data_IF_713719334612
#
_entry.id   IF_713719334612
#
_cell.length_a   1.000
_cell.length_b   1.000
_cell.length_c   1.000
_cell.angle_alpha   90.00
_cell.angle_beta   90.00
_cell.angle_gamma   90.00
#
_symmetry.space_group_name_H-M   'P 1'
#
loop_
_entity.id
_entity.type
_entity.pdbx_description
1 polymer ?
#
# COMPACT_ATOMS: atom_id res chain seq x y z
N UNK A 1 -11.04 -1.70 15.91
CA UNK A 1 -10.13 -1.67 15.51
C UNK A 1 -9.98 -2.82 14.08
N UNK A 2 -9.93 -2.02 13.65
CA UNK A 2 -10.23 -2.26 12.05
C UNK A 2 -8.99 -2.52 11.23
N UNK A 3 -8.24 -1.72 11.06
CA UNK A 3 -6.87 -1.12 10.34
C UNK A 3 -5.50 -2.03 10.50
N UNK A 4 -5.75 -2.38 12.43
CA UNK A 4 -5.20 -3.16 13.02
C UNK A 4 -5.03 -4.68 12.64
N UNK A 5 -6.23 -4.71 12.78
CA UNK A 5 -6.51 -6.24 12.73
C UNK A 5 -5.61 -6.73 11.55
N UNK A 6 -5.78 -6.25 10.16
CA UNK A 6 -5.27 -6.67 8.81
C UNK A 6 -3.53 -6.89 8.91
N UNK A 7 -2.61 -6.25 9.83
CA UNK A 7 -1.00 -6.30 9.81
C UNK A 7 -0.65 -7.19 11.10
N UNK A 8 -1.07 -8.64 11.14
CA UNK A 8 -1.02 -8.92 12.48
C UNK A 8 0.20 -9.86 12.36
N UNK A 9 0.88 -10.14 11.37
CA UNK A 9 2.52 -10.72 11.36
C UNK A 9 3.67 -9.63 10.70
N UNK A 10 3.12 -8.57 10.27
CA UNK A 10 4.23 -7.10 10.47
C UNK A 10 3.81 -7.02 11.61
N UNK A 11 3.07 -6.52 12.54
CA UNK A 11 2.74 -5.70 13.96
C UNK A 11 3.62 -7.00 14.70
N UNK A 12 3.54 -8.70 14.71
CA UNK A 12 4.56 -9.46 15.22
C UNK A 12 5.81 -9.26 15.20
N UNK A 13 6.48 -9.05 14.26
CA UNK A 13 7.63 -9.09 14.41
C UNK A 13 8.39 -7.43 14.03
N UNK A 14 7.21 -6.02 14.16
CA UNK A 14 7.84 -5.28 14.94
C UNK A 14 7.58 -5.04 16.55
N UNK A 15 7.15 -6.04 17.29
CA UNK A 15 6.94 -6.10 18.51
C UNK A 15 8.20 -6.81 19.25
N UNK A 16 8.26 -7.91 18.41
CA UNK A 16 9.63 -8.98 18.51
C UNK A 16 10.78 -7.94 18.71
N UNK A 17 10.57 -7.20 17.44
CA UNK A 17 12.15 -6.20 18.05
C UNK A 17 11.70 -5.06 18.94
N UNK A 18 11.06 -4.87 19.49
CA UNK A 18 11.01 -3.49 20.52
C UNK A 18 10.10 -2.01 19.76
N UNK A 19 9.43 -2.44 18.53
CA UNK A 19 9.43 -0.78 17.22
C UNK A 19 7.58 -1.33 17.76
N UNK A 20 7.06 -1.34 18.72
CA UNK A 20 5.40 -1.55 18.40
C UNK A 20 4.99 -0.43 17.59
N UNK A 21 3.75 -0.65 16.64
CA UNK A 21 3.07 0.53 16.32
C UNK A 21 2.49 1.35 17.04
N UNK A 22 2.12 2.64 16.85
CA UNK A 22 1.26 3.77 17.61
C UNK A 22 0.04 3.86 16.73
N UNK A 23 -1.14 4.16 17.66
CA UNK A 23 -2.25 4.40 16.74
C UNK A 23 -2.41 6.03 16.61
N UNK A 24 -3.12 6.28 15.41
CA UNK A 24 -3.21 7.99 15.15
C UNK A 24 -4.83 7.92 14.72
N UNK A 25 -5.53 9.17 14.55
CA UNK A 25 -6.64 9.55 13.77
C UNK A 25 -6.49 9.97 12.47
N UNK A 26 -6.80 8.99 11.01
CA UNK A 26 -6.40 9.25 9.63
C UNK A 26 -7.10 11.11 10.00
N UNK A 27 -6.76 11.86 9.51
CA UNK A 27 -7.00 12.96 8.85
C UNK A 27 -6.79 13.11 7.05
N UNK A 28 -8.03 13.59 6.33
CA UNK A 28 -7.55 13.42 4.86
C UNK A 28 -7.64 14.77 4.18
N UNK A 29 -6.98 15.81 3.22
CA UNK A 29 -7.30 17.10 2.85
C UNK A 29 -7.36 16.77 1.12
N UNK A 30 -8.07 16.48 0.58
CA UNK A 30 -8.12 16.04 -0.94
C UNK A 30 -8.35 17.27 -1.85
N UNK A 31 -7.80 17.44 -2.99
CA UNK A 31 -7.72 18.25 -3.63
C UNK A 31 -7.90 19.92 -3.23
N UNK A 32 -7.92 21.05 -3.67
CA UNK A 32 -7.92 22.32 -3.31
C UNK A 32 -9.37 23.39 -3.92
N UNK A 33 -9.69 24.16 -2.89
CA UNK A 33 -10.50 25.24 -3.58
C UNK A 33 -12.45 24.43 -3.18
N UNK A 34 -12.66 25.51 -2.82
CA UNK A 34 -14.56 24.74 -3.23
C UNK A 34 -15.04 23.78 -4.22
N UNK A 35 -14.20 23.81 -5.45
CA UNK A 35 -15.23 22.73 -6.51
C UNK A 35 -14.70 21.46 -6.03
N UNK A 36 -13.55 21.12 -5.25
CA UNK A 36 -12.78 19.77 -5.20
C UNK A 36 -12.22 19.44 -3.58
N UNK A 37 -12.39 20.33 -3.07
CA UNK A 37 -11.23 20.37 -1.47
C UNK A 37 -12.78 19.33 -0.85
N UNK A 38 -12.20 17.89 -0.25
CA UNK A 38 -13.06 17.50 0.43
C UNK A 38 -12.14 16.65 1.56
N UNK A 39 -13.09 16.53 3.05
CA UNK A 39 -12.18 15.86 4.33
C UNK A 39 -13.35 14.48 4.66
N UNK A 40 -12.47 13.85 5.44
CA UNK A 40 -13.32 13.25 6.28
C UNK A 40 -13.49 13.77 7.59
N UNK A 41 -12.93 14.90 7.93
CA UNK A 41 -13.25 15.50 9.64
C UNK A 41 -14.28 16.79 9.69
N UNK A 42 -15.38 16.81 8.61
CA UNK A 42 -16.18 18.02 8.40
C UNK A 42 -16.85 17.98 7.28
N UNK A 43 -18.36 18.02 7.18
CA UNK A 43 -18.81 18.39 6.13
C UNK A 43 -18.54 19.58 5.01
N UNK A 44 -17.34 18.86 3.86
CA UNK A 44 -17.20 20.13 2.79
C UNK A 44 -18.64 20.37 1.81
N UNK A 45 -18.21 21.63 1.01
CA UNK A 45 -19.04 21.69 0.27
C UNK A 45 -19.78 20.58 -0.94
N UNK A 46 -18.45 20.03 -1.54
CA UNK A 46 -18.33 18.84 -2.31
C UNK A 46 -18.57 17.62 -1.71
N UNK A 47 -18.01 17.20 -0.28
CA UNK A 47 -19.51 16.07 -0.29
C UNK A 47 -21.15 16.37 -0.47
N UNK A 48 -21.41 17.77 0.30
CA UNK A 48 -22.88 18.31 -0.13
C UNK A 48 -23.24 17.70 -1.21
N UNK A 49 -22.48 18.63 -2.25
CA UNK A 49 -22.81 18.19 -3.60
C UNK A 49 -23.08 16.77 -4.06
N UNK A 50 -22.55 16.14 -3.91
CA UNK A 50 -22.07 14.76 -4.18
C UNK A 50 -22.59 13.27 -3.43
N UNK A 51 -23.49 14.35 -2.16
CA UNK A 51 -24.45 12.79 -0.65
C UNK A 51 -25.10 12.23 -1.54
N UNK A 52 -26.19 12.60 -3.11
CA UNK A 52 -26.34 11.50 -3.47
C UNK A 52 -25.83 10.67 -4.59
N UNK A 53 -24.65 10.51 -5.12
CA UNK A 53 -23.55 9.70 -5.45
C UNK A 53 -23.22 9.22 -4.22
N UNK A 54 -22.11 9.58 -3.51
CA UNK A 54 -21.66 8.80 -2.66
C UNK A 54 -23.07 7.50 -1.84
N UNK A 55 -23.93 7.77 -1.53
CA UNK A 55 -25.33 6.92 -1.03
C UNK A 55 -25.54 6.09 -2.02
N UNK A 56 -25.48 6.46 -3.63
CA UNK A 56 -25.33 5.36 -4.55
C UNK A 56 -24.44 4.34 -4.57
N UNK A 57 -22.94 4.88 -4.47
CA UNK A 57 -22.26 4.47 -4.55
C UNK A 57 -22.03 2.90 -3.37
N UNK A 58 -22.51 3.24 -1.90
CA UNK A 58 -22.28 2.14 -1.16
C UNK A 58 -23.47 1.11 -1.66
N UNK A 59 -24.59 1.18 -2.57
CA UNK A 59 -25.44 0.34 -3.31
C UNK A 59 -24.88 -0.29 -4.16
N UNK A 60 -23.66 0.51 -5.15
CA UNK A 60 -22.44 -0.36 -6.18
C UNK A 60 -22.25 -0.95 -5.42
N UNK A 61 -20.95 -0.72 -3.87
CA UNK A 61 -20.13 -2.52 -3.10
C UNK A 61 -21.05 -3.26 -3.19
N UNK A 62 -22.35 -3.02 -2.69
CA UNK A 62 -22.98 -4.10 -2.47
C UNK A 62 -23.32 -5.14 -3.65
N UNK A 63 -23.40 -4.06 -4.77
CA UNK A 63 -24.41 -5.21 -6.22
C UNK A 63 -22.68 -5.91 -6.51
N UNK A 64 -21.55 -4.98 -6.34
CA UNK A 64 -20.25 -5.87 -6.89
C UNK A 64 -19.85 -7.11 -5.64
N UNK A 65 -20.01 -6.88 -4.60
CA UNK A 65 -19.86 -8.06 -3.86
C UNK A 65 -20.93 -9.50 -4.25
N UNK A 66 -21.86 -9.23 -4.49
CA UNK A 66 -22.96 -10.35 -4.66
C UNK A 66 -22.30 -11.08 -6.28
N UNK A 67 -22.18 -10.04 -7.53
CA UNK A 67 -21.70 -10.58 -8.48
C UNK A 67 -20.06 -10.60 -9.06
N UNK A 68 -19.35 -10.57 -7.98
CA UNK A 68 -17.59 -10.81 -8.13
C UNK A 68 -17.60 -11.63 -9.39
N UNK A 69 -17.96 -12.68 -9.12
CA UNK A 69 -17.55 -14.18 -10.44
C UNK A 69 -17.47 -13.27 -12.17
N UNK A 70 -18.66 -11.83 -12.11
CA UNK A 70 -19.11 -11.30 -13.79
C UNK A 70 -18.25 -10.53 -13.63
N UNK A 71 -18.51 -9.17 -12.60
CA UNK A 71 -18.30 -7.74 -13.11
C UNK A 71 -16.51 -7.43 -12.10
N UNK A 72 -16.07 -8.53 -11.50
CA UNK A 72 -14.61 -8.65 -10.29
C UNK A 72 -13.95 -7.96 -10.87
N UNK A 73 -13.42 -8.62 -12.35
CA UNK A 73 -12.15 -7.94 -13.32
C UNK A 73 -12.48 -6.78 -13.93
N UNK A 74 -13.84 -6.07 -14.14
CA UNK A 74 -14.05 -5.01 -14.88
C UNK A 74 -13.54 -3.66 -14.05
N UNK A 75 -13.05 -2.93 -15.07
CA UNK A 75 -12.32 -1.66 -14.19
C UNK A 75 -13.51 -0.66 -13.30
N UNK A 76 -13.21 0.10 -12.16
CA UNK A 76 -13.97 0.45 -11.74
C UNK A 76 -14.36 2.19 -12.42
N UNK A 77 -13.36 2.40 -13.27
CA UNK A 77 -14.01 3.47 -14.39
C UNK A 77 -14.97 3.04 -15.12
N UNK A 78 -15.14 1.94 -15.69
CA UNK A 78 -15.95 1.11 -17.01
C UNK A 78 -17.12 0.80 -16.24
N UNK A 79 -17.40 0.66 -14.89
CA UNK A 79 -18.21 -0.49 -13.59
C UNK A 79 -19.11 1.17 -13.57
N UNK A 80 -18.06 2.86 -12.89
CA UNK A 80 -19.10 4.15 -12.69
C UNK A 80 -20.05 4.37 -13.71
N UNK A 81 -19.43 4.63 -14.98
CA UNK A 81 -20.33 4.86 -16.39
C UNK A 81 -21.38 3.76 -16.22
N UNK A 82 -21.35 2.42 -16.34
CA UNK A 82 -22.58 1.91 -16.54
C UNK A 82 -23.89 1.65 -14.75
N UNK A 83 -23.29 2.57 -14.05
CA UNK A 83 -23.74 2.70 -12.99
C UNK A 83 -24.59 4.43 -13.21
N UNK A 84 -23.77 4.95 -13.94
CA UNK A 84 -24.38 5.99 -14.51
C UNK A 84 -23.69 7.26 -13.36
N UNK A 85 -23.01 7.15 -12.77
CA UNK A 85 -22.27 8.08 -11.66
C UNK A 85 -21.47 9.09 -12.50
N UNK A 86 -21.18 10.14 -11.95
CA UNK A 86 -21.52 11.46 -12.63
C UNK A 86 -19.59 11.28 -12.87
N UNK A 87 -19.04 11.72 -13.71
CA UNK A 87 -17.31 11.62 -13.83
C UNK A 87 -16.72 12.61 -13.18
N UNK A 88 -17.49 13.65 -12.12
CA UNK A 88 -16.45 14.73 -11.31
C UNK A 88 -16.80 13.60 -10.34
N UNK A 89 -17.88 13.36 -9.92
CA UNK A 89 -18.01 12.04 -8.45
C UNK A 89 -16.30 11.23 -8.33
N UNK A 90 -16.32 10.72 -9.66
CA UNK A 90 -15.27 9.30 -9.55
C UNK A 90 -13.95 10.09 -9.76
N UNK A 91 -13.84 11.54 -10.55
CA UNK A 91 -12.48 11.98 -10.62
C UNK A 91 -12.31 12.83 -9.32
N UNK A 92 -12.88 13.22 -8.66
CA UNK A 92 -12.51 14.48 -7.43
C UNK A 92 -13.25 13.58 -6.23
N UNK A 93 -13.95 12.50 -6.10
CA UNK A 93 -14.12 11.69 -4.63
C UNK A 93 -13.52 10.36 -4.63
N UNK A 94 -13.73 9.50 -5.53
CA UNK A 94 -13.91 7.84 -5.94
C UNK A 94 -12.31 7.65 -5.98
N UNK A 95 -11.86 8.51 -6.70
CA UNK A 95 -10.37 7.91 -7.46
C UNK A 95 -9.28 8.37 -6.78
N UNK A 96 -9.38 9.59 -5.63
CA UNK A 96 -8.11 9.97 -5.19
C UNK A 96 -8.47 9.19 -3.77
N UNK A 97 -10.02 8.45 -3.11
CA UNK A 97 -9.83 7.64 -2.00
C UNK A 97 -9.28 6.56 -2.75
N UNK A 98 -9.15 5.45 -3.55
CA UNK A 98 -8.54 4.27 -3.86
C UNK A 98 -7.18 4.69 -3.88
N UNK A 99 -6.82 5.77 -4.78
CA UNK A 99 -5.35 6.24 -4.59
C UNK A 99 -4.78 6.22 -2.93
N UNK A 100 -5.62 6.57 -2.24
CA UNK A 100 -5.35 6.43 -0.48
C UNK A 100 -4.71 4.93 -0.49
N UNK A 101 -6.14 4.07 -0.58
CA UNK A 101 -6.03 2.45 -0.41
C UNK A 101 -4.70 1.91 -1.07
N UNK A 102 -4.52 2.10 -2.16
CA UNK A 102 -3.70 1.24 -3.06
C UNK A 102 -2.49 1.65 -3.30
N UNK A 103 -2.21 3.08 -2.99
CA UNK A 103 -0.83 3.93 -3.26
C UNK A 103 -0.64 4.03 -4.86
N UNK A 104 -1.60 3.86 -5.62
CA UNK A 104 -1.28 3.13 -6.88
C UNK A 104 -2.13 4.74 -7.99
N UNK A 105 -2.02 5.92 -7.49
CA UNK A 105 -2.97 7.09 -7.59
C UNK A 105 -3.43 6.87 -9.44
N UNK A 106 -1.85 7.29 -10.37
CA UNK A 106 -2.41 7.56 -11.56
C UNK A 106 -3.04 6.24 -12.24
N UNK A 107 -3.13 4.92 -11.81
CA UNK A 107 -3.86 3.65 -11.94
C UNK A 107 -5.31 3.33 -11.16
N UNK A 108 -5.36 4.18 -10.51
CA UNK A 108 -6.72 4.13 -9.73
C UNK A 108 -8.10 3.63 -10.62
N UNK A 109 -7.82 4.33 -11.89
CA UNK A 109 -9.55 3.87 -12.13
C UNK A 109 -9.39 2.88 -13.68
N UNK A 110 -8.15 2.01 -13.44
CA UNK A 110 -8.72 0.72 -13.60
C UNK A 110 -8.15 -0.68 -12.81
N UNK A 111 -8.32 -0.34 -11.76
CA UNK A 111 -8.68 -1.02 -10.87
C UNK A 111 -9.66 -1.80 -10.75
N UNK A 112 -9.69 -3.02 -10.34
CA UNK A 112 -10.86 -4.06 -10.67
C UNK A 112 -11.65 -3.73 -9.51
N UNK A 113 -13.29 -3.67 -10.28
CA UNK A 113 -14.11 -3.31 -8.99
C UNK A 113 -14.52 -4.26 -7.87
N UNK A 114 -13.91 -5.59 -7.86
CA UNK A 114 -14.03 -6.69 -6.57
C UNK A 114 -12.88 -5.92 -5.36
N UNK A 115 -12.24 -5.68 -6.31
CA UNK A 115 -10.50 -5.37 -5.32
C UNK A 115 -11.24 -3.68 -4.94
N UNK A 116 -11.64 -2.68 -5.49
CA UNK A 116 -12.60 -1.48 -4.74
C UNK A 116 -13.28 -2.14 -3.54
N UNK A 117 -14.29 -3.02 -3.78
CA UNK A 117 -15.48 -3.58 -2.58
C UNK A 117 -14.65 -4.54 -1.95
N UNK A 118 -13.39 -5.08 -1.71
CA UNK A 118 -12.89 -5.58 -1.07
C UNK A 118 -12.18 -4.54 0.08
N UNK A 119 -11.72 -3.79 0.20
CA UNK A 119 -11.08 -2.37 0.55
C UNK A 119 -12.06 -1.59 1.69
N UNK A 120 -13.51 -2.15 1.41
CA UNK A 120 -14.08 -1.38 2.09
C UNK A 120 -14.97 -2.63 3.49
N UNK A 121 -15.11 -3.67 2.59
CA UNK A 121 -16.11 -4.65 3.06
C UNK A 121 -15.41 -6.22 3.23
N UNK A 122 -13.95 -6.46 3.16
CA UNK A 122 -13.32 -7.73 3.64
C UNK A 122 -13.25 -7.59 4.92
N UNK A 123 -13.16 -8.24 5.75
CA UNK A 123 -12.15 -8.48 6.76
C UNK A 123 -10.31 -8.83 6.92
N UNK A 124 -10.28 -9.34 5.58
CA UNK A 124 -8.59 -9.43 5.47
C UNK A 124 -8.45 -8.23 4.55
N UNK A 125 -9.10 -7.20 4.11
CA UNK A 125 -8.13 -6.42 3.20
C UNK A 125 -8.94 -4.64 3.79
N UNK A 126 -10.39 -5.00 4.03
CA UNK A 126 -10.61 -3.48 4.56
C UNK A 126 -9.67 -3.16 5.84
N UNK A 127 -9.37 -1.64 5.26
CA UNK A 127 -8.88 -0.61 6.06
C UNK A 127 -10.19 0.13 6.64
N UNK A 128 -11.09 0.67 6.16
CA UNK A 128 -12.03 1.17 6.95
C UNK A 128 -13.49 1.04 6.61
N UNK A 129 -14.36 1.30 7.25
CA UNK A 129 -15.41 1.41 6.86
C UNK A 129 -15.95 2.22 5.84
N UNK A 130 -16.84 2.04 5.22
CA UNK A 130 -17.31 2.85 4.04
C UNK A 130 -18.30 3.53 4.85
N UNK A 131 -18.26 5.23 4.61
CA UNK A 131 -19.40 6.19 4.77
C UNK A 131 -20.21 6.53 3.90
N UNK A 132 -21.52 6.40 4.60
CA UNK A 132 -22.75 6.66 3.59
C UNK A 132 -22.80 8.22 3.40
N UNK A 133 -22.19 9.20 3.96
CA UNK A 133 -22.15 10.68 4.61
C UNK A 133 -21.15 10.95 3.49
N UNK A 134 -19.64 10.59 4.00
CA UNK A 134 -18.48 11.76 3.21
C UNK A 134 -17.19 10.21 2.64
N UNK A 135 -17.94 9.24 2.20
CA UNK A 135 -16.83 8.09 1.84
C UNK A 135 -16.32 7.58 2.69
N UNK A 136 -15.74 8.27 3.59
CA UNK A 136 -14.59 7.79 4.81
C UNK A 136 -14.86 8.06 6.04
N UNK A 137 -15.00 7.36 7.10
CA UNK A 137 -15.61 7.72 8.23
C UNK A 137 -15.01 9.13 8.84
N UNK A 138 -15.31 9.29 10.11
CA UNK A 138 -14.50 10.82 10.61
C UNK A 138 -13.09 9.81 11.55
N UNK A 139 -12.27 10.21 11.76
CA UNK A 139 -11.19 9.81 12.40
C UNK A 139 -11.03 8.63 12.30
N UNK A 140 -11.04 8.10 11.52
CA UNK A 140 -10.54 6.25 11.61
C UNK A 140 -9.27 6.24 12.32
N UNK A 141 -9.48 5.05 12.95
CA UNK A 141 -7.70 4.67 13.50
C UNK A 141 -7.17 4.07 12.39
N UNK A 142 -5.54 4.17 12.32
CA UNK A 142 -4.99 3.89 11.46
C UNK A 142 -3.59 3.97 12.56
N UNK A 143 -2.41 3.34 12.22
CA UNK A 143 -1.21 2.91 12.85
C UNK A 143 -0.31 3.60 12.03
N UNK A 144 0.78 4.05 13.13
CA UNK A 144 2.50 4.48 12.56
C UNK A 144 3.39 3.63 12.85
N UNK A 145 4.11 3.90 12.30
CA UNK A 145 5.59 3.01 12.14
C UNK A 145 6.77 3.81 13.07
N UNK A 146 7.10 2.81 13.78
CA UNK A 146 8.63 3.61 14.19
C UNK A 146 9.19 3.91 13.29
N UNK A 147 10.58 3.99 13.83
CA UNK A 147 11.95 4.39 13.14
C UNK A 147 12.53 2.90 12.17
N UNK A 148 12.01 2.63 10.78
CA UNK A 148 11.95 1.36 10.58
C UNK A 148 13.10 1.35 10.20
N UNK A 149 14.32 2.30 10.20
CA UNK A 149 15.64 1.80 9.63
C UNK A 149 16.15 0.77 10.48
N UNK A 150 16.51 1.01 11.80
CA UNK A 150 16.77 0.87 13.11
C UNK A 150 15.87 -0.79 14.15
N UNK A 151 15.09 -0.66 13.57
CA UNK A 151 13.86 -1.92 13.43
C UNK A 151 14.41 -2.77 12.33
N UNK A 152 14.40 -2.98 11.17
CA UNK A 152 15.00 -3.53 10.24
C UNK A 152 17.00 -4.42 10.25
N UNK A 153 17.41 -3.52 11.08
CA UNK A 153 18.95 -3.41 11.61
C UNK A 153 18.64 -4.48 12.67
N UNK A 154 17.82 -4.03 13.82
CA UNK A 154 17.82 -5.00 14.71
C UNK A 154 17.69 -6.41 14.33
N UNK A 155 16.07 -6.37 13.73
CA UNK A 155 15.70 -7.99 12.60
C UNK A 155 16.79 -8.73 12.23
N UNK A 156 17.90 -7.88 11.02
CA UNK A 156 19.04 -8.89 10.54
C UNK A 156 19.89 -9.07 11.47
N UNK A 157 19.90 -8.35 12.54
CA UNK A 157 21.30 -8.43 13.14
C UNK A 157 21.11 -9.88 14.35
N UNK A 158 19.33 -10.21 14.89
CA UNK A 158 18.65 -11.13 15.34
C UNK A 158 19.07 -12.47 13.90
N UNK A 159 18.92 -12.19 12.91
CA UNK A 159 18.58 -13.34 11.94
C UNK A 159 20.48 -14.06 12.02
N UNK A 160 21.46 -12.94 11.78
CA UNK A 160 22.59 -13.43 11.82
C UNK A 160 23.24 -14.51 13.04
N UNK A 161 22.25 -13.66 14.47
CA UNK A 161 22.31 -14.60 15.60
C UNK A 161 22.30 -15.95 15.25
N UNK A 162 21.01 -16.43 14.62
CA UNK A 162 20.77 -17.24 14.34
C UNK A 162 21.64 -18.33 13.21
N UNK A 163 22.38 -18.02 12.65
CA UNK A 163 23.30 -17.97 11.59
C UNK A 163 22.82 -18.17 9.83
N UNK A 164 22.07 -17.25 9.83
CA UNK A 164 21.56 -16.43 8.58
C UNK A 164 22.91 -15.80 8.09
N UNK A 165 23.20 -16.36 6.59
CA UNK A 165 24.00 -15.06 5.76
C UNK A 165 23.17 -14.28 5.22
N UNK A 166 23.57 -12.71 5.69
CA UNK A 166 23.23 -11.75 4.78
C UNK A 166 24.25 -10.57 4.14
N UNK A 167 24.11 -10.43 2.78
CA UNK A 167 25.38 -9.91 2.03
C UNK A 167 24.14 -8.35 1.00
N UNK A 168 24.86 -7.40 2.23
CA UNK A 168 24.63 -6.43 1.14
C UNK A 168 25.52 -5.86 0.22
N UNK A 169 24.97 -4.72 -0.70
CA UNK A 169 25.88 -4.66 -1.75
C UNK A 169 26.28 -5.85 -2.78
N UNK A 170 25.44 -6.88 -2.87
CA UNK A 170 25.65 -8.10 -3.29
C UNK A 170 24.29 -8.50 -4.23
N UNK A 171 25.00 -8.09 -5.64
CA UNK A 171 23.57 -8.11 -6.84
C UNK A 171 23.56 -9.87 -7.28
N UNK A 172 22.16 -10.44 -7.29
CA UNK A 172 21.98 -11.48 -8.49
C UNK A 172 21.82 -11.01 -9.80
N UNK A 173 22.99 -11.10 -10.28
CA UNK A 173 22.50 -10.54 -12.03
C UNK A 173 21.62 -11.99 -12.37
N UNK A 174 21.93 -12.89 -12.94
CA UNK A 174 21.41 -13.68 -13.40
C UNK A 174 21.44 -15.18 -12.55
N UNK A 175 20.30 -16.06 -12.98
CA UNK A 175 19.96 -17.17 -12.71
C UNK A 175 20.99 -18.06 -14.41
N UNK A 176 22.19 -18.78 -13.96
CA UNK A 176 22.61 -19.11 -15.13
C UNK A 176 21.87 -20.85 -15.04
N UNK A 177 21.46 -21.31 -14.11
CA UNK A 177 20.74 -23.03 -14.34
C UNK A 177 19.87 -22.83 -13.31
N UNK A 178 18.91 -23.78 -13.76
CA UNK A 178 18.44 -24.39 -12.66
C UNK A 178 17.31 -25.73 -13.05
N UNK A 179 16.98 -26.67 -12.20
CA UNK A 179 16.70 -27.49 -12.43
C UNK A 179 15.90 -28.31 -11.03
N UNK A 180 15.58 -29.16 -10.95
CA UNK A 180 15.40 -29.77 -9.60
C UNK A 180 16.18 -29.74 -8.50
N UNK A 181 16.37 -29.53 -7.44
CA UNK A 181 17.53 -29.52 -6.40
C UNK A 181 18.62 -29.05 -6.89
N UNK A 182 18.60 -27.63 -7.64
CA UNK A 182 20.05 -27.09 -8.14
C UNK A 182 19.69 -26.04 -8.79
N UNK A 183 20.67 -24.76 -8.69
CA UNK A 183 19.67 -23.16 -8.57
C UNK A 183 21.66 -23.31 -8.72
N UNK A 184 21.79 -22.20 -9.86
CA UNK A 184 23.28 -21.53 -9.99
C UNK A 184 23.23 -19.93 -10.37
N UNK A 185 23.26 -19.48 -9.59
CA UNK A 185 23.69 -17.84 -9.67
C UNK A 185 24.54 -17.34 -10.06
N UNK A 186 24.60 -16.25 -10.62
CA UNK A 186 25.43 -15.40 -10.93
C UNK A 186 25.01 -14.23 -9.93
N UNK A 187 26.68 -14.14 -9.09
CA UNK A 187 26.55 -12.72 -8.08
C UNK A 187 27.45 -11.61 -8.45
N UNK A 188 27.39 -10.15 -8.08
CA UNK A 188 28.44 -9.45 -8.24
C UNK A 188 27.82 -8.61 -7.16
N UNK A 189 29.54 -8.70 -6.45
CA UNK A 189 29.46 -7.63 -5.30
C UNK A 189 30.13 -6.36 -6.01
N UNK A 190 28.70 -4.55 -5.37
CA UNK A 190 28.71 -3.53 -6.26
C UNK A 190 29.89 -3.03 -5.24
N UNK A 191 30.64 -3.15 -4.60
CA UNK A 191 31.71 -2.25 -3.91
C UNK A 191 33.11 -3.23 -4.48
N UNK A 192 33.18 -4.48 -5.31
CA UNK A 192 34.49 -5.15 -5.53
C UNK A 192 34.26 -5.13 -7.23
N UNK A 193 33.11 -5.29 -7.52
CA UNK A 193 32.75 -5.07 -8.90
C UNK A 193 33.25 -7.06 -9.02
N UNK A 194 33.59 -7.60 -8.48
CA UNK A 194 33.82 -9.12 -8.29
C UNK A 194 32.43 -9.79 -8.89
N UNK A 195 32.52 -10.91 -9.76
CA UNK A 195 31.61 -11.99 -9.93
C UNK A 195 31.61 -13.34 -9.92
N UNK A 196 30.86 -13.42 -8.75
CA UNK A 196 31.05 -14.80 -8.49
C UNK A 196 29.73 -15.83 -9.25
N UNK A 197 30.70 -16.93 -9.30
CA UNK A 197 28.83 -18.07 -9.34
C UNK A 197 28.76 -19.19 -8.71
N UNK A 198 27.42 -19.00 -7.69
CA UNK A 198 27.48 -19.96 -6.54
C UNK A 198 26.26 -20.55 -6.80
N UNK A 199 26.13 -21.74 -6.13
CA UNK A 199 25.01 -23.18 -6.57
C UNK A 199 24.37 -23.39 -5.01
N UNK A 200 23.41 -23.70 -4.89
CA UNK A 200 22.15 -23.74 -3.87
C UNK A 200 21.14 -24.81 -4.78
N UNK A 201 20.03 -25.25 -3.61
CA UNK A 201 19.12 -26.52 -4.08
C UNK A 201 18.09 -25.85 -4.48
N UNK A 202 17.75 -24.53 -4.05
CA UNK A 202 16.60 -23.88 -4.20
C UNK A 202 16.84 -22.51 -4.15
N UNK A 203 15.84 -21.36 -4.51
CA UNK A 203 16.27 -20.17 -4.36
C UNK A 203 14.52 -19.63 -3.94
N UNK A 204 13.97 -18.79 -3.65
CA UNK A 204 12.70 -17.79 -3.15
C UNK A 204 13.33 -16.62 -3.76
N UNK A 205 12.59 -16.23 -4.65
CA UNK A 205 12.72 -14.80 -5.33
C UNK A 205 11.89 -13.89 -4.81
N UNK A 206 12.28 -12.60 -3.70
CA UNK A 206 12.17 -11.92 -3.06
C UNK A 206 11.69 -10.54 -3.69
N UNK A 207 11.68 -10.25 -4.48
CA UNK A 207 12.06 -9.02 -6.13
C UNK A 207 10.63 -8.48 -6.60
N UNK A 208 10.45 -7.53 -7.27
CA UNK A 208 10.05 -7.60 -7.87
C UNK A 208 9.35 -8.45 -9.15
N UNK A 209 8.06 -9.03 -9.82
CA UNK A 209 7.93 -9.44 -10.37
C UNK A 209 9.12 -9.42 -12.37
N UNK A 210 8.90 -7.91 -12.71
CA UNK A 210 9.81 -8.01 -13.64
C UNK A 210 10.84 -7.88 -13.38
N UNK A 211 11.70 -7.64 -12.09
CA UNK A 211 12.93 -7.90 -11.80
C UNK A 211 13.71 -9.23 -11.51
N UNK A 212 12.29 -10.06 -11.22
CA UNK A 212 12.67 -11.56 -10.79
C UNK A 212 12.17 -12.22 -12.64
N UNK A 213 11.82 -11.63 -13.59
CA UNK A 213 11.95 -12.48 -14.75
C UNK A 213 13.48 -11.90 -15.59
N UNK A 214 13.94 -10.48 -15.42
CA UNK A 214 15.12 -10.09 -15.52
C UNK A 214 16.09 -11.10 -15.41
N UNK A 215 15.98 -10.94 -13.78
CA UNK A 215 17.22 -12.12 -12.59
C UNK A 215 17.24 -13.47 -14.16
N UNK A 216 15.99 -13.98 -14.09
CA UNK A 216 15.58 -15.40 -14.52
C UNK A 216 16.27 -15.45 -16.06
N UNK A 217 16.05 -14.13 -16.97
CA UNK A 217 16.55 -14.01 -18.13
C UNK A 217 16.13 -15.31 -18.72
N UNK A 218 16.90 -15.89 -20.03
CA UNK A 218 17.26 -17.44 -20.44
C UNK A 218 16.38 -18.30 -19.88
N UNK A 219 15.96 -18.61 -18.51
CA UNK A 219 15.90 -19.71 -17.89
C UNK A 219 14.40 -19.36 -17.54
N UNK A 220 13.71 -18.30 -17.64
CA UNK A 220 12.38 -18.37 -17.60
C UNK A 220 11.58 -18.98 -18.81
N UNK A 221 10.98 -20.21 -18.20
CA UNK A 221 9.90 -20.80 -18.56
C UNK A 221 8.60 -20.03 -19.27
N UNK A 222 7.79 -20.32 -20.39
CA UNK A 222 7.23 -19.79 -20.89
C UNK A 222 5.46 -18.86 -19.95
N UNK A 223 5.52 -20.16 -18.88
CA UNK A 223 4.52 -20.11 -17.64
C UNK A 223 4.98 -18.48 -16.90
N UNK A 224 6.22 -18.59 -16.50
CA UNK A 224 6.92 -17.34 -15.81
C UNK A 224 6.50 -16.33 -16.56
N UNK A 225 6.95 -16.67 -17.74
CA UNK A 225 6.87 -15.38 -18.82
C UNK A 225 5.68 -14.95 -18.85
N UNK A 226 4.28 -15.93 -19.00
CA UNK A 226 3.10 -15.16 -19.42
C UNK A 226 2.53 -15.09 -17.48
N UNK A 227 3.15 -15.50 -16.66
CA UNK A 227 2.48 -15.34 -15.26
C UNK A 227 2.99 -13.65 -14.44
N UNK A 228 4.23 -13.48 -14.32
CA UNK A 228 5.55 -12.61 -14.28
C UNK A 228 4.73 -11.26 -14.97
N UNK A 229 5.00 -11.59 -16.32
CA UNK A 229 5.09 -10.24 -17.46
C UNK A 229 3.41 -10.09 -16.94
N UNK A 230 2.34 -10.42 -16.47
CA UNK A 230 1.13 -9.30 -16.15
C UNK A 230 1.03 -8.72 -15.51
N UNK A 231 2.02 -8.04 -14.43
CA UNK A 231 2.34 -7.22 -13.31
C UNK A 231 3.23 -6.02 -14.04
N UNK A 232 2.61 -4.85 -13.64
CA UNK A 232 2.88 -3.69 -14.37
C UNK A 232 3.15 -2.57 -13.58
N UNK A 233 4.96 -2.31 -13.29
CA UNK A 233 5.38 -1.12 -12.10
C UNK A 233 5.02 0.06 -13.09
N UNK A 234 5.43 0.98 -12.20
CA UNK A 234 5.85 2.75 -12.28
C UNK A 234 6.93 3.41 -11.85
N UNK A 235 8.07 4.09 -12.47
CA UNK A 235 8.80 4.81 -11.32
C UNK A 235 7.92 6.02 -10.41
N UNK A 236 8.18 6.33 -9.49
CA UNK A 236 7.86 7.25 -8.63
C UNK A 236 8.95 7.92 -7.91
N UNK A 237 8.75 9.09 -7.65
CA UNK A 237 9.29 9.92 -6.84
C UNK A 237 9.36 10.49 -5.81
N UNK A 238 9.36 9.85 -4.39
CA UNK A 238 8.99 10.89 -2.87
C UNK A 238 10.28 12.21 -3.06
N UNK A 239 9.76 13.12 -2.82
CA UNK A 239 10.56 14.26 -1.99
C UNK A 239 10.35 14.58 -0.53
N UNK A 240 11.25 14.19 0.20
CA UNK A 240 10.93 14.77 1.67
C UNK A 240 11.34 16.25 1.49
N UNK A 241 11.03 17.17 2.09
CA UNK A 241 11.09 18.49 2.59
C UNK A 241 10.60 19.27 3.85
N UNK A 242 10.89 20.69 3.98
CA UNK A 242 10.12 21.37 4.39
C UNK A 242 9.68 22.33 4.53
N UNK A 243 9.59 23.17 2.99
CA UNK A 243 9.07 23.97 1.82
C UNK A 243 7.42 23.77 2.54
N UNK A 244 7.18 24.62 3.51
CA UNK A 244 5.93 24.75 3.50
C UNK A 244 4.99 25.81 2.71
N UNK A 245 6.06 26.64 2.53
CA UNK A 245 4.67 27.56 1.31
C UNK A 245 4.75 26.85 0.03
N UNK A 246 5.11 25.98 -0.69
CA UNK A 246 4.92 25.18 -1.68
C UNK A 246 3.29 24.22 -1.20
N UNK A 247 4.00 24.07 0.15
CA UNK A 247 2.76 22.60 0.13
C UNK A 247 1.52 23.64 0.59
N UNK A 248 1.61 24.54 1.50
CA UNK A 248 0.29 25.65 1.71
C UNK A 248 -0.28 25.91 0.37
N UNK A 249 0.08 26.56 -0.72
CA UNK A 249 -0.18 26.47 -1.76
C UNK A 249 -0.51 25.83 -3.00
N UNK A 250 -0.46 24.31 -2.54
CA UNK A 250 -1.50 23.64 -3.83
C UNK A 250 -1.87 22.85 -2.57
N UNK A 251 -2.15 22.78 -1.43
CA UNK A 251 -3.40 21.95 -0.49
C UNK A 251 -4.02 23.25 0.57
N UNK A 252 -5.11 22.07 0.84
CA UNK A 252 -5.85 23.46 2.01
C UNK A 252 -5.03 22.30 3.35
N UNK A 253 -4.64 22.84 4.17
CA UNK A 253 -3.63 22.51 5.29
C UNK A 253 -4.51 22.94 6.66
N UNK A 254 -5.09 23.89 6.84
CA UNK A 254 -6.14 24.37 8.00
C UNK A 254 -7.37 24.38 7.76
N UNK A 255 -8.14 24.58 8.56
CA UNK A 255 -9.85 24.47 8.34
C UNK A 255 -10.00 25.90 7.97
N UNK A 256 -10.80 26.08 6.82
CA UNK A 256 -11.84 27.49 6.41
C UNK A 256 -12.90 27.00 6.18
N UNK A 257 -14.12 28.03 7.23
CA UNK A 257 -15.29 28.39 6.83
C UNK A 257 -16.04 28.33 5.22
N UNK A 258 -15.40 28.95 4.26
CA UNK A 258 -15.85 28.81 2.95
C UNK A 258 -15.58 27.63 3.02
N UNK A 259 -14.82 26.70 2.86
CA UNK A 259 -14.61 24.95 2.69
C UNK A 259 -15.94 24.06 3.13
N UNK A 260 -16.70 24.94 4.32
CA UNK A 260 -17.63 23.84 5.23
C UNK A 260 -19.02 23.88 4.94
N UNK A 261 -19.57 22.94 4.48
CA UNK A 261 -21.39 22.96 4.09
C UNK A 261 -21.75 23.25 5.36
N UNK A 262 -22.61 23.76 5.49
CA UNK A 262 -24.03 23.27 6.88
C UNK A 262 -24.00 22.05 7.84
N UNK A 263 -24.03 22.11 8.27
CA UNK A 263 -24.20 20.78 9.27
C UNK A 263 -25.70 20.22 9.17
N UNK A 264 -25.45 19.12 9.23
CA UNK A 264 -26.86 18.17 9.01
C UNK A 264 -27.32 17.63 9.88
N UNK A 265 -26.56 16.93 11.35
CA UNK A 265 -27.09 16.67 11.76
C UNK A 265 -25.94 16.86 12.98
N UNK A 266 -26.22 16.60 14.93
CA UNK A 266 -24.88 17.02 15.61
C UNK A 266 -23.97 16.68 15.77
N UNK A 267 -23.97 15.66 15.12
CA UNK A 267 -22.43 14.86 15.08
C UNK A 267 -21.39 15.65 14.37
N UNK A 268 -22.24 16.04 12.84
CA UNK A 268 -21.31 17.09 11.77
C UNK A 268 -21.34 18.51 12.40
N UNK A 269 -22.26 18.95 13.69
CA UNK A 269 -21.68 20.09 14.10
C UNK A 269 -20.54 19.94 15.18
N UNK A 270 -20.56 18.63 15.83
CA UNK A 270 -19.07 17.99 17.07
C UNK A 270 -18.23 18.21 15.85
N UNK A 271 -18.18 17.39 14.76
CA UNK A 271 -17.03 17.81 13.48
C UNK A 271 -16.39 19.22 13.27
N UNK A 272 -17.34 19.80 12.92
CA UNK A 272 -17.32 21.54 12.75
C UNK A 272 -16.13 22.32 13.73
N UNK A 273 -16.93 21.96 15.32
CA UNK A 273 -16.23 22.31 16.00
C UNK A 273 -15.02 22.03 16.71
N UNK A 274 -14.95 20.49 16.67
CA UNK A 274 -13.43 20.14 16.61
C UNK A 274 -12.45 20.01 15.65
N UNK A 275 -12.42 20.91 14.07
CA UNK A 275 -11.94 21.02 13.08
C UNK A 275 -11.59 22.86 13.32
N UNK A 276 -12.40 23.00 13.46
CA UNK A 276 -12.23 24.81 14.54
C UNK A 276 -11.51 24.52 15.30
N UNK A 277 -10.68 23.43 16.48
CA UNK A 277 -9.97 23.60 17.31
C UNK A 277 -11.13 24.59 18.43
N UNK A 278 -12.00 24.24 18.49
CA UNK A 278 -12.69 24.99 19.36
C UNK A 278 -12.32 23.72 20.97
N UNK A 279 -12.67 24.29 22.02
CA UNK A 279 -12.38 23.52 23.61
C UNK A 279 -10.83 23.03 23.21
N UNK A 280 -10.59 21.95 23.55
CA UNK A 280 -9.20 21.34 24.02
C UNK A 280 -8.62 20.92 22.77
N UNK A 281 -9.43 21.03 21.27
CA UNK A 281 -8.65 20.55 20.33
C UNK A 281 -7.91 20.72 19.38
N UNK A 282 -7.10 20.02 18.79
CA UNK A 282 -5.81 20.75 18.48
C UNK A 282 -6.36 20.75 17.07
N UNK A 283 -7.28 21.11 16.19
CA UNK A 283 -8.10 21.44 15.21
C UNK A 283 -7.75 20.44 14.38
N UNK A 284 -7.92 20.81 12.57
CA UNK A 284 -8.21 19.83 12.01
C UNK A 284 -6.95 20.29 11.20
N UNK A 285 -5.64 18.86 11.35
CA UNK A 285 -4.59 19.24 10.82
C UNK A 285 -4.26 17.50 9.90
N UNK A 286 -4.68 17.62 8.91
CA UNK A 286 -4.77 16.93 7.78
C UNK A 286 -3.17 15.86 8.02
N UNK A 287 -3.21 14.59 7.29
CA UNK A 287 -2.04 13.99 7.47
C UNK A 287 -2.04 13.33 5.86
N UNK A 288 -2.73 13.17 5.07
CA UNK A 288 -2.66 13.07 3.58
C UNK A 288 -3.16 13.57 3.15
N UNK A 289 -2.82 14.21 1.83
CA UNK A 289 -3.19 15.29 0.88
C UNK A 289 -2.96 14.24 -0.63
N UNK A 290 -4.26 15.00 -1.73
CA UNK A 290 -4.08 14.71 -3.00
C UNK A 290 -4.23 16.22 -3.48
N UNK A 291 -3.26 16.30 -4.50
CA UNK A 291 -3.20 17.53 -5.73
C UNK A 291 -3.47 16.58 -7.03
N UNK A 292 -4.56 17.23 -7.47
CA UNK A 292 -5.29 17.23 -8.85
C UNK A 292 -4.60 17.96 -9.68
N UNK A 293 -3.58 17.79 -11.20
CA UNK A 293 -3.39 18.19 -11.89
C UNK A 293 -4.42 18.80 -13.11
N UNK A 294 -4.52 20.33 -13.68
CA UNK A 294 -5.61 21.26 -13.63
C UNK A 294 -5.75 20.83 -15.13
N UNK A 295 -4.84 20.40 -15.68
CA UNK A 295 -4.58 19.77 -17.06
C UNK A 295 -4.81 18.60 -17.61
N UNK A 296 -4.85 17.79 -16.27
CA UNK A 296 -5.16 16.63 -16.50
C UNK A 296 -5.99 16.13 -15.24
N UNK A 297 -7.26 16.05 -14.74
CA UNK A 297 -8.04 15.75 -13.74
C UNK A 297 -7.53 14.45 -13.54
N UNK A 298 -7.01 13.34 -14.21
CA UNK A 298 -7.05 12.32 -13.88
C UNK A 298 -5.73 11.81 -13.30
N UNK A 299 -4.68 12.51 -12.81
CA UNK A 299 -3.44 12.74 -12.77
C UNK A 299 -3.61 13.36 -11.53
N UNK A 300 -2.76 13.01 -10.60
CA UNK A 300 -2.45 13.62 -8.84
C UNK A 300 -1.38 13.41 -8.53
N UNK A 301 -0.70 13.89 -7.85
CA UNK A 301 0.35 13.79 -6.65
C UNK A 301 -0.20 13.35 -5.23
N UNK A 302 0.45 12.61 -4.42
CA UNK A 302 -0.17 12.44 -3.13
C UNK A 302 1.04 13.14 -2.19
N UNK A 303 1.05 13.57 -1.14
CA UNK A 303 1.62 14.23 -0.23
C UNK A 303 1.21 13.84 1.00
N UNK A 304 1.96 14.20 1.86
CA UNK A 304 1.94 13.71 3.51
C UNK A 304 2.99 14.76 4.10
N UNK A 305 2.32 15.14 5.54
CA UNK A 305 2.17 16.35 6.37
C UNK A 305 2.75 15.17 7.55
N UNK A 306 4.16 14.58 7.26
CA UNK A 306 4.86 13.86 8.38
C UNK A 306 4.92 14.23 9.90
N UNK A 307 4.98 15.40 10.26
CA UNK A 307 4.84 16.20 11.00
C UNK A 307 3.78 15.84 12.11
N UNK A 308 2.59 15.64 11.19
CA UNK A 308 1.28 15.69 11.83
C UNK A 308 0.81 14.13 12.18
N UNK A 309 1.44 13.08 11.88
CA UNK A 309 0.63 12.03 12.64
C UNK A 309 2.21 10.90 12.84
N UNK A 310 3.88 11.26 12.63
CA UNK A 310 4.50 10.53 12.80
C UNK A 310 4.99 11.20 14.38
N UNK A 311 4.75 10.09 15.29
CA UNK A 311 4.74 10.00 16.60
C UNK A 311 6.42 10.74 17.09
N UNK A 312 7.50 10.07 16.58
CA UNK A 312 8.60 10.40 16.46
C UNK A 312 9.17 12.43 16.64
N UNK A 313 7.96 12.38 15.22
CA UNK A 313 8.27 14.12 15.06
C UNK A 313 7.30 14.64 15.94
N UNK A 314 5.98 14.65 16.30
CA UNK A 314 5.26 14.82 16.77
C UNK A 314 5.73 14.97 18.49
N UNK A 315 6.21 14.37 19.17
CA UNK A 315 7.16 13.86 20.61
C UNK A 315 8.32 15.05 20.46
N UNK A 316 9.22 15.10 19.17
CA UNK A 316 10.18 16.03 19.36
C UNK A 316 9.60 17.53 18.92
N UNK A 317 8.71 17.67 18.63
CA UNK A 317 8.31 18.54 17.94
C UNK A 317 7.72 19.41 19.64
N UNK A 318 6.64 18.75 20.51
CA UNK A 318 6.19 18.96 21.44
C UNK A 318 7.69 19.57 22.70
N UNK A 319 8.54 18.47 22.62
CA UNK A 319 9.47 18.75 23.59
C UNK A 319 10.54 19.92 23.32
N UNK A 320 9.96 20.18 21.93
CA UNK A 320 10.98 21.62 21.41
C UNK A 320 10.26 22.80 21.48
N UNK A 321 8.78 23.00 22.03
CA UNK A 321 8.34 23.84 21.55
C UNK A 321 7.79 24.55 20.66
N UNK A 322 7.50 23.15 19.70
CA UNK A 322 7.31 23.80 18.25
C UNK A 322 8.72 24.48 17.26
N UNK A 323 9.72 24.33 17.62
CA UNK A 323 11.14 24.96 17.17
C UNK A 323 11.19 24.10 16.09
N UNK A 324 11.18 22.96 15.67
CA UNK A 324 11.07 22.52 14.30
C UNK A 324 9.95 22.80 13.07
N UNK A 325 10.88 22.82 11.99
CA UNK A 325 9.93 23.28 10.81
C UNK A 325 8.88 21.54 10.35
N UNK A 326 8.11 21.58 10.04
CA UNK A 326 7.47 20.66 9.47
C UNK A 326 7.98 19.96 8.28
N UNK A 327 7.69 18.42 8.33
CA UNK A 327 8.27 17.55 7.44
C UNK A 327 7.35 17.14 6.92
N UNK A 328 7.37 17.46 5.19
CA UNK A 328 6.40 17.00 4.40
C UNK A 328 7.55 16.12 3.36
N UNK A 329 6.68 14.72 2.80
CA UNK A 329 6.63 14.09 1.67
C UNK A 329 5.64 14.48 0.30
N UNK A 330 6.33 14.64 -0.72
CA UNK A 330 5.51 14.59 -1.72
C UNK A 330 6.01 13.59 -2.82
N UNK A 331 4.86 13.04 -3.29
CA UNK A 331 4.99 12.06 -4.49
C UNK A 331 4.57 12.31 -5.23
N UNK A 332 5.03 12.01 -6.25
CA UNK A 332 5.09 12.34 -8.21
C UNK A 332 5.62 11.17 -8.64
N UNK A 333 4.30 10.78 -9.11
CA UNK A 333 3.57 9.56 -9.72
C UNK A 333 4.20 9.29 -11.36
N UNK A 334 4.70 8.47 -11.90
CA UNK A 334 5.52 7.71 -12.70
C UNK A 334 5.83 8.82 -13.61
N UNK A 335 7.34 7.83 -14.25
CA UNK A 335 8.31 9.30 -14.01
C UNK A 335 7.92 9.81 -16.00
N UNK A 336 7.36 9.31 -16.10
CA UNK A 336 6.70 9.23 -18.02
C UNK A 336 5.55 10.62 -17.66
N UNK A 337 5.40 11.12 -16.63
CA UNK A 337 4.58 12.41 -16.75
C UNK A 337 5.30 13.26 -15.95
N UNK A 338 6.45 13.46 -16.19
CA UNK A 338 7.52 14.72 -15.80
C UNK A 338 6.92 15.71 -16.18
N UNK A 339 6.35 15.89 -17.46
CA UNK A 339 6.29 17.11 -17.65
C UNK A 339 4.76 18.03 -16.93
N UNK A 340 4.13 17.31 -16.06
CA UNK A 340 3.24 17.66 -15.37
C UNK A 340 3.35 18.25 -13.85
N UNK A 341 4.62 17.43 -13.60
CA UNK A 341 5.09 16.98 -12.08
C UNK A 341 5.05 18.59 -11.49
N UNK A 342 4.89 19.14 -10.16
CA UNK A 342 5.21 20.39 -9.78
C UNK A 342 6.71 20.15 -8.50
N UNK A 343 7.56 19.40 -9.56
CA UNK A 343 8.48 19.37 -8.22
C UNK A 343 9.59 19.88 -8.48
N UNK A 344 10.07 20.85 -9.36
CA UNK A 344 10.55 22.44 -9.31
C UNK A 344 10.32 23.32 -8.77
N UNK A 345 8.86 23.64 -8.25
CA UNK A 345 8.69 24.16 -7.50
C UNK A 345 8.95 24.39 -6.05
N UNK A 346 9.33 23.14 -5.33
CA UNK A 346 9.68 22.94 -3.90
C UNK A 346 11.27 23.84 -3.99
N UNK A 347 11.27 24.07 -3.02
CA UNK A 347 12.26 25.16 -3.13
C UNK A 347 13.73 24.16 -2.78
N UNK A 348 15.25 23.47 -3.58
CA UNK A 348 16.00 22.99 -3.64
C UNK A 348 16.73 22.91 -2.33
N UNK A 349 16.76 24.27 -1.45
CA UNK A 349 17.45 24.29 -0.10
C UNK A 349 16.50 23.61 0.93
N UNK A 350 15.51 23.54 0.82
CA UNK A 350 14.50 22.97 1.51
C UNK A 350 14.28 21.14 1.10
N UNK A 351 15.01 20.95 0.43
CA UNK A 351 14.76 18.99 0.20
C UNK A 351 15.49 18.58 1.00
N UNK A 352 15.17 17.57 1.88
CA UNK A 352 15.86 16.51 2.66
C UNK A 352 16.42 15.72 1.97
N UNK A 353 15.43 14.92 1.26
CA UNK A 353 16.07 13.78 0.54
C UNK A 353 15.22 13.70 -0.68
N UNK A 354 15.55 12.84 -1.57
CA UNK A 354 15.13 12.69 -3.11
C UNK A 354 15.08 10.65 -2.74
N UNK A 355 13.95 10.04 -2.96
CA UNK A 355 14.00 8.64 -3.43
C UNK A 355 13.18 8.38 -4.66
N UNK A 356 13.59 7.20 -4.90
CA UNK A 356 12.73 6.88 -6.27
C UNK A 356 12.31 5.74 -5.61
N UNK A 357 11.34 4.99 -6.34
CA UNK A 357 10.29 3.60 -5.75
C UNK A 357 9.94 3.41 -7.37
N UNK A 358 9.73 1.50 -7.69
CA UNK A 358 9.66 1.26 -8.55
C UNK A 358 8.15 0.61 -8.00
N UNK A 359 7.27 0.89 -8.54
CA UNK A 359 5.47 0.53 -7.99
C UNK A 359 4.83 -0.10 -8.29
N UNK A 360 4.51 -1.21 -8.20
CA UNK A 360 3.31 -2.24 -8.51
C UNK A 360 2.15 -1.01 -8.88
N UNK A 361 1.28 -0.99 -10.21
CA UNK A 361 0.33 -0.93 -10.57
C UNK A 361 -1.09 -1.84 -10.50
N UNK A 362 -2.38 -1.81 -9.58
CA UNK A 362 -3.12 -2.74 -9.57
C UNK A 362 -4.13 -2.57 -11.03
N UNK A 363 -3.46 -3.12 -12.11
CA UNK A 363 -4.54 -3.20 -13.51
C UNK A 363 -5.05 -4.55 -13.28
N UNK A 364 -6.03 -4.90 -13.50
CA UNK A 364 -6.74 -5.66 -14.31
C UNK A 364 -6.07 -7.44 -14.63
N UNK A 365 -4.89 -6.77 -15.72
CA UNK A 365 -3.90 -8.26 -15.72
C UNK A 365 -3.56 -8.76 -14.17
N UNK A 366 -3.12 -7.85 -13.93
CA UNK A 366 -2.51 -8.69 -12.63
C UNK A 366 -3.27 -9.67 -11.55
N UNK A 367 -4.80 -9.38 -11.94
CA UNK A 367 -5.48 -9.89 -10.95
C UNK A 367 -6.21 -11.36 -12.00
N UNK A 368 -6.07 -11.09 -13.16
CA UNK A 368 -6.31 -12.35 -14.10
C UNK A 368 -5.24 -12.95 -14.41
N UNK A 369 -4.02 -12.76 -14.35
CA UNK A 369 -2.86 -13.19 -14.81
C UNK A 369 -1.98 -13.90 -13.59
N UNK A 370 -1.38 -12.99 -12.69
CA UNK A 370 -0.76 -12.93 -11.30
C UNK A 370 -1.05 -13.92 -10.68
N UNK A 371 -2.28 -12.86 -10.01
CA UNK A 371 -2.78 -13.67 -8.68
C UNK A 371 -2.97 -14.79 -9.04
N UNK A 372 -3.95 -15.68 -9.55
CA UNK A 372 -3.97 -17.21 -9.98
C UNK A 372 -3.26 -17.67 -10.76
N UNK A 373 -1.93 -17.36 -11.19
CA UNK A 373 -0.74 -17.75 -11.67
C UNK A 373 0.07 -18.28 -10.83
N UNK A 374 0.09 -17.49 -9.64
CA UNK A 374 1.13 -18.08 -8.38
C UNK A 374 1.40 -19.68 -8.35
N UNK A 375 0.08 -20.18 -7.89
CA UNK A 375 0.25 -21.44 -7.45
C UNK A 375 0.55 -22.61 -8.72
N UNK A 376 0.99 -21.92 -9.91
CA UNK A 376 1.70 -22.62 -11.04
C UNK A 376 3.12 -23.00 -11.00
N UNK A 377 3.92 -21.92 -10.46
CA UNK A 377 4.84 -21.60 -10.27
C UNK A 377 5.84 -22.07 -9.35
N UNK A 378 5.11 -21.87 -8.03
CA UNK A 378 6.04 -22.09 -6.64
C UNK A 378 6.39 -23.80 -6.81
N UNK A 379 7.75 -23.86 -6.60
CA UNK A 379 8.34 -25.09 -6.11
C UNK A 379 8.80 -25.55 -7.58
N UNK A 380 8.16 -24.93 -8.78
CA UNK A 380 8.46 -25.52 -10.09
C UNK A 380 10.24 -25.00 -10.17
N UNK A 381 11.41 -26.07 -10.94
CA UNK A 381 12.78 -25.56 -11.34
C UNK A 381 13.21 -25.46 -9.95
N UNK A 382 12.79 -25.74 -8.85
CA UNK A 382 13.14 -25.29 -7.07
C UNK A 382 13.31 -23.76 -7.14
N UNK A 383 12.15 -23.31 -7.81
CA UNK A 383 12.29 -21.32 -7.52
C UNK A 383 10.79 -21.47 -7.08
N UNK A 384 10.65 -20.61 -5.92
CA UNK A 384 9.40 -19.98 -5.71
C UNK A 384 9.46 -17.84 -5.67
N UNK A 385 8.68 -17.68 -5.20
CA UNK A 385 8.67 -15.80 -5.54
C UNK A 385 7.83 -15.42 -4.04
N UNK A 386 8.28 -14.39 -3.31
CA UNK A 386 7.27 -13.75 -2.20
C UNK A 386 7.81 -12.37 -2.95
N UNK A 387 6.29 -11.80 -2.10
CA UNK A 387 6.42 -10.14 -2.02
C UNK A 387 5.00 -9.53 -2.25
N UNK A 388 4.51 -8.52 -2.21
CA UNK A 388 3.02 -7.80 -1.91
C UNK A 388 2.69 -8.06 -3.38
N UNK A 389 3.26 -8.43 -4.48
CA UNK A 389 2.58 -8.00 -6.08
C UNK A 389 2.16 -9.16 -6.07
N UNK A 390 2.88 -10.31 -5.33
CA UNK A 390 1.72 -11.78 -5.69
C UNK A 390 0.30 -11.75 -5.35
N UNK A 391 0.03 -10.94 -4.42
CA UNK A 391 -2.01 -10.57 -4.28
C UNK A 391 -2.07 -9.31 -4.38
N UNK A 392 -1.83 -8.63 -3.75
CA UNK A 392 -2.32 -6.69 -3.52
C UNK A 392 -0.70 -5.59 -2.68
N UNK A 393 -0.69 -4.85 -2.89
CA UNK A 393 0.56 -3.97 -2.95
C UNK A 393 0.54 -3.20 -1.03
N UNK A 394 0.74 -4.60 0.03
CA UNK A 394 0.22 -4.48 1.77
C UNK A 394 1.79 -5.08 2.09
N UNK A 395 2.51 -4.08 3.15
CA UNK A 395 3.12 -4.96 3.90
C UNK A 395 2.71 -6.31 4.48
N UNK A 396 1.81 -6.20 4.86
CA UNK A 396 1.69 -7.66 5.85
C UNK A 396 1.32 -8.81 4.54
N UNK A 397 1.19 -8.40 3.33
CA UNK A 397 1.34 -9.90 2.47
C UNK A 397 2.44 -9.93 1.78
N UNK A 398 3.62 -8.86 1.88
CA UNK A 398 4.64 -9.37 1.88
C UNK A 398 5.54 -10.15 2.86
N UNK A 399 5.35 -9.80 4.02
CA UNK A 399 5.74 -10.98 5.29
C UNK A 399 5.25 -12.24 4.97
N UNK A 400 3.54 -12.43 4.92
CA UNK A 400 2.49 -13.58 4.67
C UNK A 400 3.21 -14.52 3.47
N UNK A 401 3.76 -13.97 2.05
CA UNK A 401 3.96 -14.56 1.12
C UNK A 401 5.85 -15.04 1.11
N UNK A 402 6.42 -14.62 2.17
CA UNK A 402 7.68 -15.18 2.49
C UNK A 402 7.48 -16.07 3.42
N UNK A 403 6.63 -16.39 4.32
CA UNK A 403 6.06 -17.08 5.67
C UNK A 403 5.79 -18.64 4.66
N UNK A 404 5.09 -18.17 3.73
CA UNK A 404 4.55 -19.15 2.68
C UNK A 404 5.25 -19.92 2.11
N UNK A 405 6.31 -18.74 1.22
CA UNK A 405 7.57 -19.93 0.78
C UNK A 405 8.49 -20.36 1.69
N UNK A 406 8.60 -20.11 3.09
CA UNK A 406 9.36 -20.72 3.77
C UNK A 406 8.28 -22.27 4.41
N UNK A 407 6.85 -21.65 4.73
CA UNK A 407 6.31 -23.51 4.66
C UNK A 407 6.66 -24.17 3.64
N UNK A 408 6.17 -23.59 2.18
CA UNK A 408 5.97 -24.72 1.57
C UNK A 408 7.79 -25.81 1.44
N UNK A 409 8.90 -24.81 1.61
CA UNK A 409 9.81 -25.13 1.72
C UNK A 409 9.91 -26.61 2.81
N UNK A 410 8.95 -26.22 3.92
CA UNK A 410 9.29 -27.43 4.92
C UNK A 410 9.19 -26.72 5.95
N UNK A 411 9.49 -25.34 6.57
CA UNK A 411 9.26 -25.40 7.35
C UNK A 411 7.64 -24.76 8.51
N UNK A 412 8.08 -25.03 9.37
CA UNK A 412 6.67 -24.94 10.34
C UNK A 412 6.25 -23.54 10.72
N UNK A 413 4.63 -23.44 10.48
CA UNK A 413 4.20 -21.95 10.85
C UNK A 413 3.80 -22.36 12.39
N UNK A 414 4.27 -21.12 12.58
CA UNK A 414 4.07 -20.74 14.44
C UNK A 414 2.72 -19.93 14.65
N UNK A 415 1.40 -20.35 14.85
CA UNK A 415 0.52 -19.95 15.34
C UNK A 415 0.51 -18.60 16.48
N UNK A 416 -0.01 -17.68 16.43
CA UNK A 416 0.75 -16.72 17.47
C UNK A 416 -1.11 -15.77 17.48
N UNK A 417 -1.87 -16.08 16.29
CA UNK A 417 -2.91 -15.24 16.76
C UNK A 417 -4.37 -15.92 15.51
N UNK A 418 -5.59 -16.45 15.94
CA UNK A 418 -6.37 -16.69 14.87
C UNK A 418 -6.46 -16.32 13.71
N UNK A 419 -6.62 -14.64 13.40
CA UNK A 419 -6.97 -14.20 12.42
C UNK A 419 -5.66 -14.37 11.51
N UNK A 420 -4.66 -14.48 12.15
CA UNK A 420 -3.32 -14.19 11.24
C UNK A 420 -2.85 -16.09 10.59
N UNK A 421 -3.24 -16.68 11.55
CA UNK A 421 -3.76 -18.37 10.94
C UNK A 421 -4.52 -18.26 9.72
N UNK A 422 -5.55 -17.89 9.86
CA UNK A 422 -6.94 -17.50 8.90
C UNK A 422 -6.36 -17.17 7.53
N UNK A 423 -5.69 -15.72 7.86
CA UNK A 423 -5.08 -15.00 6.51
C UNK A 423 -4.24 -15.68 5.90
N UNK A 424 -3.05 -16.79 6.75
CA UNK A 424 -2.06 -17.06 6.26
C UNK A 424 -2.33 -18.35 5.39
N UNK A 425 -3.80 -19.17 6.16
CA UNK A 425 -4.22 -20.38 5.35
C UNK A 425 -4.93 -20.17 4.08
N UNK A 426 -5.50 -19.24 3.70
CA UNK A 426 -6.44 -18.56 2.57
C UNK A 426 -5.15 -18.11 1.59
N UNK A 427 -4.49 -17.70 1.75
CA UNK A 427 -3.16 -17.11 1.07
C UNK A 427 -2.30 -18.03 0.43
N UNK A 428 -2.13 -19.33 1.21
CA UNK A 428 -1.41 -20.06 0.98
C UNK A 428 -1.82 -21.08 -0.23
N UNK A 429 -3.63 -21.16 0.45
CA UNK A 429 -4.41 -21.90 -0.29
C UNK A 429 -4.63 -20.81 -2.14
N UNK A 430 -4.98 -19.80 -2.10
CA UNK A 430 -4.95 -19.05 -3.55
C UNK A 430 -3.48 -19.02 -3.94
N UNK A 431 -2.60 -18.68 -3.29
CA UNK A 431 -1.11 -18.30 -4.15
C UNK A 431 -0.33 -19.66 -4.64
N UNK A 432 -0.11 -20.97 -3.14
CA UNK A 432 0.53 -21.92 -3.22
C UNK A 432 -0.08 -22.88 -3.67
N UNK A 433 -1.61 -23.05 -3.61
CA UNK A 433 -2.55 -23.95 -3.57
C UNK A 433 -2.48 -25.16 -2.91
N UNK A 434 -1.93 -24.43 -1.50
CA UNK A 434 -2.08 -25.95 -0.84
C UNK A 434 -2.85 -25.44 0.49
N UNK A 435 -3.91 -26.78 0.65
CA UNK A 435 -4.80 -26.75 2.33
C UNK A 435 -4.08 -26.75 3.05
N UNK A 436 -3.68 -25.40 4.32
CA UNK A 436 -3.12 -25.50 5.48
C UNK A 436 -3.49 -26.90 6.59
N UNK A 437 -5.04 -26.93 6.59
CA UNK A 437 -5.17 -28.44 7.26
C UNK A 437 -4.92 -29.67 6.76
N UNK A 438 -5.05 -29.55 5.57
CA UNK A 438 -4.60 -30.96 5.18
C UNK A 438 -3.02 -31.17 5.15
N UNK A 439 -2.37 -30.48 5.00
CA UNK A 439 -0.67 -30.12 5.24
C UNK A 439 -0.53 -30.82 6.32
N UNK A 440 -0.83 -30.16 7.44
CA UNK A 440 -0.94 -30.20 8.79
C UNK A 440 -1.04 -31.25 9.21
N UNK A 441 -2.24 -32.11 8.48
CA UNK A 441 -2.30 -33.77 8.64
C UNK A 441 -1.54 -34.52 8.34
N UNK A 442 -0.92 -34.07 6.90
CA UNK A 442 0.29 -34.91 6.42
C UNK A 442 1.61 -34.89 7.24
N UNK A 443 2.10 -33.61 7.47
CA UNK A 443 2.88 -33.96 8.15
C UNK A 443 3.12 -34.35 10.02
N UNK A 444 1.99 -34.28 10.27
CA UNK A 444 1.62 -35.01 11.63
C UNK A 444 1.99 -36.21 11.55
N UNK A 445 0.96 -36.97 10.73
CA UNK A 445 1.31 -38.26 9.76
C UNK A 445 3.19 -39.01 9.82
N UNK A 446 3.63 -38.02 8.97
CA UNK A 446 5.03 -38.55 8.69
C UNK A 446 5.71 -38.17 9.74
N UNK A 447 5.51 -37.47 11.00
CA UNK A 447 6.65 -37.43 12.61
C UNK A 447 6.07 -38.73 13.31
N UNK A 448 5.11 -38.78 12.85
CA UNK A 448 4.59 -40.65 13.48
C UNK A 448 5.33 -41.65 12.99
#
# INVERSE_FOLDING_TARGET
MEAAQIFKHTFNFFKQHGHPPEEVELQVSFGKGEDRFWTNCFPSKLISQFSSDIKRFGFFLKFIKWTIPVFGLIPIRVMMRLFFFSKEFGDKMVYPLIALFLGTGNQTANVPSAIVERLFDDPNMKLWDYDSETLLPNLPKMVTFDNLHEFYKKWKDDLLSKGADVRTNTEVEAVLQRSKNSVKLRIKNNKTEEVTEESFDGMVLCVLADTALNILGKTATMREKFVLGGAAFYDDITITHSDSKYFEEHYETHFKPNLCAEPKSDDQKKQVSFSKGEGDSPGFRPMYYTYTYPQDPKKIEMSFNCSNYQHQLKKANLESGDAYEPVYQTIFLNSQERDKWTIDKIDEAKIIKKNWWHQLGHRWQHYLRVVPGMMFLHGKQSTFFAGSWTLVNMHELACVSGIAAAYHLGADYVKFDDFAEDFFSKYLLLSHGMMYSREEKRRQKSKK
#
